data_IF_355349410016
#
_entry.id   IF_355349410016
#
_cell.length_a   1.000
_cell.length_b   1.000
_cell.length_c   1.000
_cell.angle_alpha   90.00
_cell.angle_beta   90.00
_cell.angle_gamma   90.00
#
_symmetry.space_group_name_H-M   'P 1'
#
loop_
_entity.id
_entity.type
_entity.pdbx_description
1 polymer ?
#
# COMPACT_ATOMS: atom_id res chain seq x y z
N UNK A 1 17.11 -6.26 26.52
CA UNK A 1 18.12 -6.38 25.00
C UNK A 1 16.78 -5.75 24.27
N UNK A 2 17.36 -4.96 23.69
CA UNK A 2 16.41 -4.22 22.68
C UNK A 2 16.39 -4.72 21.13
N UNK A 3 15.64 -5.31 20.83
CA UNK A 3 16.17 -6.47 19.57
C UNK A 3 15.57 -5.05 18.70
N UNK A 4 16.74 -4.50 17.01
CA UNK A 4 16.70 -4.15 16.07
C UNK A 4 15.22 -4.90 15.34
N UNK A 5 14.45 -4.29 14.98
CA UNK A 5 13.65 -4.81 13.82
C UNK A 5 13.56 -5.13 13.17
N UNK A 6 13.35 -6.19 12.20
CA UNK A 6 13.69 -6.74 10.92
C UNK A 6 13.12 -5.72 9.73
N UNK A 7 13.40 -5.78 8.98
CA UNK A 7 12.87 -4.83 7.27
C UNK A 7 11.39 -5.50 7.13
N UNK A 8 10.92 -6.35 7.51
CA UNK A 8 9.45 -6.77 7.25
C UNK A 8 8.83 -6.63 8.08
N UNK A 9 9.03 -6.45 9.96
CA UNK A 9 8.71 -5.56 10.83
C UNK A 9 8.39 -4.35 10.69
N UNK A 10 9.63 -3.77 9.98
CA UNK A 10 9.24 -2.03 9.68
C UNK A 10 8.61 -1.68 8.42
N UNK A 11 8.71 -2.63 7.81
CA UNK A 11 7.63 -2.23 6.76
C UNK A 11 6.08 -2.88 7.24
N UNK A 12 5.83 -3.65 7.89
CA UNK A 12 4.48 -3.80 8.45
C UNK A 12 4.17 -2.80 9.37
N UNK A 13 4.72 -1.70 10.21
CA UNK A 13 4.60 -1.46 10.60
C UNK A 13 4.58 0.45 10.38
N UNK A 14 4.76 0.48 9.05
CA UNK A 14 4.79 1.70 8.66
C UNK A 14 3.55 1.20 7.57
N UNK A 15 3.24 0.09 7.13
CA UNK A 15 1.61 -0.20 6.98
C UNK A 15 0.71 0.16 7.94
N UNK A 16 0.52 -0.34 8.92
CA UNK A 16 -0.31 -0.17 9.83
C UNK A 16 -0.50 1.36 10.51
N UNK A 17 0.65 2.10 10.11
CA UNK A 17 0.40 3.34 10.29
C UNK A 17 -0.61 4.18 9.25
N UNK A 18 -0.11 3.55 8.25
CA UNK A 18 -1.30 4.23 6.77
C UNK A 18 -2.55 3.90 7.07
N UNK A 19 -3.01 2.62 7.69
CA UNK A 19 -4.76 2.12 7.97
C UNK A 19 -5.01 2.84 9.19
N UNK A 20 -4.06 2.79 10.30
CA UNK A 20 -4.45 3.70 11.03
C UNK A 20 -5.04 5.06 10.85
N UNK A 21 -4.06 5.70 10.46
CA UNK A 21 -4.55 7.26 9.61
C UNK A 21 -6.08 7.21 8.45
N UNK A 22 -6.11 5.97 7.97
CA UNK A 22 -7.28 5.58 6.99
C UNK A 22 -8.11 5.40 8.16
N UNK A 23 -8.32 4.79 8.59
CA UNK A 23 -9.42 4.05 9.77
C UNK A 23 -9.86 5.42 10.99
N UNK A 24 -9.18 6.39 11.20
CA UNK A 24 -9.44 7.78 11.72
C UNK A 24 -9.85 8.43 10.97
N UNK A 25 -9.56 9.02 9.47
CA UNK A 25 -10.91 9.60 8.85
C UNK A 25 -11.60 8.99 8.31
N UNK A 26 -11.93 7.40 8.38
CA UNK A 26 -13.00 6.94 8.30
C UNK A 26 -14.37 7.24 9.43
N UNK A 27 -13.86 7.35 10.55
CA UNK A 27 -14.90 8.08 11.72
C UNK A 27 -15.50 9.25 10.72
N UNK A 28 -15.27 10.19 10.04
CA UNK A 28 -15.91 11.10 9.91
C UNK A 28 -15.70 11.78 8.33
N UNK A 29 -15.58 11.02 7.84
CA UNK A 29 -15.19 10.71 5.40
C UNK A 29 -15.83 9.66 5.21
N UNK A 30 -16.67 9.27 3.78
CA UNK A 30 -17.24 8.09 3.24
C UNK A 30 -16.24 7.22 3.07
N UNK A 31 -16.36 5.97 3.49
CA UNK A 31 -15.48 4.78 3.11
C UNK A 31 -15.09 4.91 1.59
N UNK A 32 -16.00 5.10 1.30
CA UNK A 32 -16.08 4.95 -0.26
C UNK A 32 -15.20 6.11 -1.09
N UNK A 33 -14.26 7.40 -0.60
CA UNK A 33 -13.72 8.27 -0.37
C UNK A 33 -12.17 7.63 -0.22
N UNK A 34 -12.40 6.54 0.89
CA UNK A 34 -10.94 6.97 1.36
C UNK A 34 -10.17 5.63 0.79
N UNK A 35 -10.29 4.69 0.20
CA UNK A 35 -9.74 3.66 -0.30
C UNK A 35 -9.28 4.13 -1.52
N UNK A 36 -9.83 4.74 -2.41
CA UNK A 36 -9.28 5.34 -3.47
C UNK A 36 -8.31 6.44 -3.37
N UNK A 37 -8.83 7.07 -2.45
CA UNK A 37 -7.63 7.82 -1.95
C UNK A 37 -6.39 7.56 -1.51
N UNK A 38 -5.84 6.47 -0.77
CA UNK A 38 -5.31 5.77 -0.30
C UNK A 38 -4.37 4.82 -1.68
N UNK A 39 -5.44 4.62 -2.75
CA UNK A 39 -4.70 4.24 -3.88
C UNK A 39 -3.97 5.24 -4.45
N UNK A 40 -4.31 6.42 -4.59
CA UNK A 40 -4.13 7.70 -5.43
C UNK A 40 -2.76 8.26 -4.70
N UNK A 41 -2.46 7.96 -3.58
CA UNK A 41 -1.77 8.77 -2.27
C UNK A 41 0.04 7.87 -2.68
N UNK A 42 -0.08 6.04 -2.64
CA UNK A 42 0.91 5.70 -2.80
C UNK A 42 1.09 5.72 -4.28
N UNK A 43 -0.08 5.96 -5.72
CA UNK A 43 0.62 5.97 -6.79
C UNK A 43 1.34 7.78 -7.06
N UNK A 44 1.18 8.86 -6.49
CA UNK A 44 1.74 9.91 -6.36
C UNK A 44 2.87 9.67 -5.75
N UNK A 45 3.51 8.78 -4.63
CA UNK A 45 4.74 8.68 -4.18
C UNK A 45 5.41 8.07 -4.84
N UNK A 46 4.63 6.84 -5.52
CA UNK A 46 5.88 5.90 -6.38
C UNK A 46 6.47 6.64 -7.41
N UNK A 47 5.15 7.48 -8.36
CA UNK A 47 5.73 8.50 -8.89
C UNK A 47 7.18 9.70 -8.69
N UNK A 48 6.66 10.25 -7.52
CA UNK A 48 7.59 10.98 -6.87
C UNK A 48 8.85 10.02 -6.71
N UNK A 49 9.16 8.99 -6.43
CA UNK A 49 10.40 7.91 -5.93
C UNK A 49 10.73 7.89 -7.41
N UNK A 50 10.19 7.66 -8.51
CA UNK A 50 10.88 7.39 -10.11
C UNK A 50 11.85 9.19 -10.29
N UNK A 51 10.70 9.89 -9.94
CA UNK A 51 11.16 11.13 -10.45
C UNK A 51 12.65 11.80 -9.23
N UNK A 52 12.93 11.24 -8.40
CA UNK A 52 13.96 11.45 -7.21
C UNK A 52 15.35 10.43 -7.94
N UNK A 53 14.72 9.29 -8.44
CA UNK A 53 15.65 7.97 -8.91
C UNK A 53 16.36 8.77 -10.06
N UNK A 54 15.79 9.10 -11.38
CA UNK A 54 16.16 10.07 -12.53
C UNK A 54 17.16 11.06 -12.52
N UNK A 55 17.80 11.74 -13.64
CA UNK A 55 18.93 12.49 -13.33
C UNK A 55 18.19 13.80 -14.21
N UNK A 56 17.34 13.46 -14.95
CA UNK A 56 16.40 14.61 -15.85
C UNK A 56 15.39 13.59 -16.28
N UNK A 57 14.34 14.65 -17.21
CA UNK A 57 13.28 14.36 -17.72
C UNK A 57 13.05 13.26 -18.60
N UNK A 58 14.32 13.28 -19.57
CA UNK A 58 14.44 12.21 -20.51
C UNK A 58 14.64 10.82 -20.43
N UNK A 59 15.68 10.77 -18.63
CA UNK A 59 15.54 9.66 -18.27
C UNK A 59 14.15 9.32 -17.61
N UNK A 60 13.36 10.14 -16.94
CA UNK A 60 12.20 9.81 -16.37
C UNK A 60 10.95 9.61 -17.16
N UNK A 61 11.20 9.98 -19.01
CA UNK A 61 9.86 9.18 -19.33
C UNK A 61 10.48 8.12 -20.25
N UNK A 62 11.74 7.53 -20.18
CA UNK A 62 12.18 6.39 -20.96
C UNK A 62 11.91 5.17 -19.67
N UNK A 63 12.68 5.80 -18.08
CA UNK A 63 11.98 4.60 -17.05
C UNK A 63 10.25 4.40 -16.32
N UNK A 64 9.48 5.41 -17.28
CA UNK A 64 8.08 5.87 -16.46
C UNK A 64 7.27 4.40 -17.18
N UNK A 65 7.33 3.68 -17.99
CA UNK A 65 6.58 2.76 -18.38
C UNK A 65 7.19 1.38 -17.82
N UNK A 66 8.21 1.09 -17.40
CA UNK A 66 9.38 -0.02 -17.10
C UNK A 66 8.33 0.13 -15.36
N UNK A 67 8.53 1.31 -14.88
CA UNK A 67 8.15 1.47 -13.59
C UNK A 67 6.46 1.31 -13.54
N UNK A 68 6.03 1.83 -14.38
CA UNK A 68 4.51 1.64 -14.25
C UNK A 68 4.17 0.09 -13.82
N UNK A 69 5.11 -0.62 -14.72
CA UNK A 69 4.19 -2.26 -15.26
C UNK A 69 4.88 -2.74 -14.09
N UNK A 70 5.71 -2.11 -13.46
CA UNK A 70 6.48 -3.58 -12.10
C UNK A 70 5.39 -2.69 -10.97
N UNK A 71 5.10 -1.43 -10.71
CA UNK A 71 3.76 -0.99 -9.79
C UNK A 71 2.54 -2.31 -9.91
N UNK A 72 2.10 -1.77 -10.64
CA UNK A 72 0.73 -2.58 -11.46
C UNK A 72 1.13 -4.12 -10.78
N UNK A 73 2.15 -4.99 -11.28
CA UNK A 73 2.40 -6.04 -10.94
C UNK A 73 3.24 -6.32 -9.18
N UNK A 74 3.24 -5.50 -9.07
CA UNK A 74 3.81 -5.22 -6.97
C UNK A 74 2.12 -5.06 -6.32
N UNK A 75 1.15 -4.35 -6.50
CA UNK A 75 0.10 -4.26 -6.50
C UNK A 75 -0.95 -5.32 -6.63
N UNK A 76 -1.06 -5.87 -7.64
CA UNK A 76 -1.69 -7.16 -7.91
C UNK A 76 -1.65 -8.03 -7.30
N UNK A 77 -0.10 -8.63 -6.87
CA UNK A 77 0.47 -9.45 -6.05
C UNK A 77 -0.55 -9.40 -4.61
N UNK A 78 0.24 -8.17 -4.26
CA UNK A 78 -0.72 -7.54 -2.50
C UNK A 78 -1.83 -7.82 -2.57
N UNK A 79 -2.50 -7.00 -3.57
CA UNK A 79 -3.85 -7.21 -3.22
C UNK A 79 -4.61 -9.06 -3.34
N UNK A 80 -4.01 -9.80 -4.92
CA UNK A 80 -4.44 -10.80 -4.53
C UNK A 80 -3.89 -12.06 -3.11
N UNK A 81 -2.66 -11.48 -2.71
CA UNK A 81 -2.19 -12.48 -1.56
C UNK A 81 -3.01 -12.16 -0.19
N UNK A 82 -3.52 -10.67 0.27
CA UNK A 82 -4.58 -10.02 0.83
C UNK A 82 -6.14 -10.77 0.51
N UNK A 83 -6.70 -10.85 -0.26
CA UNK A 83 -8.12 -11.56 -0.58
C UNK A 83 -7.95 -12.88 -0.18
N UNK A 84 -6.88 -13.89 -0.78
CA UNK A 84 -6.84 -15.13 -0.18
C UNK A 84 -6.76 -14.87 1.64
N UNK A 85 -6.09 -13.88 2.22
CA UNK A 85 -5.84 -14.27 3.54
C UNK A 85 -7.21 -13.79 4.08
N UNK A 86 -8.32 -13.17 3.46
CA UNK A 86 -9.35 -12.71 3.71
C UNK A 86 -10.70 -13.88 3.76
N UNK A 87 -10.41 -14.46 2.25
CA UNK A 87 -11.15 -15.46 2.20
C UNK A 87 -10.89 -16.43 3.38
N UNK A 88 -9.53 -17.23 3.41
CA UNK A 88 -9.09 -18.05 4.18
C UNK A 88 -9.86 -17.95 5.70
N UNK A 89 -9.94 -16.13 6.09
CA UNK A 89 -10.27 -15.86 7.65
C UNK A 89 -11.48 -15.29 7.54
N UNK A 90 -12.25 -15.45 6.83
CA UNK A 90 -13.58 -14.80 6.39
C UNK A 90 -14.50 -14.43 7.96
N UNK A 91 -14.72 -15.46 8.34
CA UNK A 91 -15.67 -15.66 9.21
C UNK A 91 -15.09 -15.25 10.79
N UNK A 92 -13.99 -15.37 10.83
CA UNK A 92 -12.92 -14.86 11.98
C UNK A 92 -12.97 -13.42 12.07
N UNK A 93 -12.72 -12.59 10.92
CA UNK A 93 -12.56 -10.88 10.37
C UNK A 93 -13.48 -10.53 10.58
N UNK A 94 -14.66 -11.37 10.45
CA UNK A 94 -15.64 -10.54 10.45
C UNK A 94 -16.71 -10.79 11.70
N UNK A 95 -16.09 -11.15 12.95
CA UNK A 95 -16.71 -11.80 14.27
C UNK A 95 -17.78 -12.50 14.06
N UNK A 96 -18.04 -13.22 13.17
CA UNK A 96 -19.41 -14.39 12.84
C UNK A 96 -19.13 -16.35 13.62
N UNK A 97 -18.08 -16.15 14.17
CA UNK A 97 -17.87 -16.65 15.16
C UNK A 97 -18.10 -16.42 16.64
N UNK A 98 -19.08 -16.14 17.13
CA UNK A 98 -19.79 -16.43 18.22
C UNK A 98 -21.33 -17.46 18.18
#
# INVERSE_FOLDING_TARGET
MSTTPTTDEQFMQLVDTFITTANEKAQNMDRNVIGPALMFAATRFNAYMLAMATRNVEEFKTQSEPARKYYLEQHEKMLADNFKDFEANFDKYRGTNQ
#
